data_IF_330537186299
#
_entry.id   IF_330537186299
#
_cell.length_a   1.000
_cell.length_b   1.000
_cell.length_c   1.000
_cell.angle_alpha   90.00
_cell.angle_beta   90.00
_cell.angle_gamma   90.00
#
_symmetry.space_group_name_H-M   'P 1'
#
loop_
_entity.id
_entity.type
_entity.pdbx_description
1 polymer ?
#
# COMPACT_ATOMS: atom_id res chain seq x y z
N UNK A 1 30.08 -127.74 -29.75
CA UNK A 1 30.36 -126.07 -30.42
C UNK A 1 32.22 -125.91 -30.11
N UNK A 2 32.84 -125.39 -30.96
CA UNK A 2 34.58 -125.36 -31.22
C UNK A 2 34.60 -124.02 -29.97
N UNK A 3 35.69 -124.12 -29.28
CA UNK A 3 36.04 -123.04 -28.38
C UNK A 3 36.14 -121.76 -29.01
N UNK A 4 36.22 -121.65 -30.51
CA UNK A 4 36.41 -120.77 -31.62
C UNK A 4 34.58 -119.64 -31.55
N UNK A 5 34.08 -120.71 -31.45
CA UNK A 5 32.74 -120.30 -31.25
C UNK A 5 32.05 -119.47 -30.46
N UNK A 6 32.43 -119.88 -28.90
CA UNK A 6 32.83 -119.41 -27.76
C UNK A 6 32.88 -118.12 -27.90
N UNK A 7 34.52 -117.93 -27.88
CA UNK A 7 35.27 -116.93 -28.12
C UNK A 7 34.31 -115.52 -28.95
N UNK A 8 34.01 -116.19 -30.13
CA UNK A 8 33.28 -115.03 -31.47
C UNK A 8 32.06 -114.48 -30.42
N UNK A 9 31.10 -115.55 -30.14
CA UNK A 9 29.79 -115.45 -29.29
C UNK A 9 30.64 -114.03 -27.72
N UNK A 10 31.05 -114.05 -27.14
CA UNK A 10 31.91 -113.41 -26.16
C UNK A 10 32.15 -111.60 -26.61
N UNK A 11 33.14 -112.17 -27.90
CA UNK A 11 33.78 -110.75 -28.39
C UNK A 11 32.19 -110.24 -28.78
N UNK A 12 31.29 -111.02 -29.68
CA UNK A 12 30.25 -110.36 -30.38
C UNK A 12 29.25 -109.82 -29.34
N UNK A 13 29.44 -110.59 -28.10
CA UNK A 13 28.17 -109.67 -27.20
C UNK A 13 28.97 -108.30 -26.40
N UNK A 14 30.47 -108.55 -26.39
CA UNK A 14 31.17 -107.48 -25.64
C UNK A 14 31.12 -106.03 -26.48
N UNK A 15 31.31 -106.38 -28.03
CA UNK A 15 30.88 -105.60 -28.99
C UNK A 15 29.58 -104.65 -28.94
N UNK A 16 28.69 -105.46 -29.09
CA UNK A 16 27.37 -104.76 -28.50
C UNK A 16 27.26 -103.91 -27.56
N UNK A 17 27.30 -104.74 -26.30
CA UNK A 17 27.29 -103.83 -24.81
C UNK A 17 28.31 -102.37 -24.93
N UNK A 18 29.61 -102.19 -25.21
CA UNK A 18 29.92 -101.21 -26.36
C UNK A 18 29.39 -100.75 -27.04
N UNK A 19 29.07 -100.72 -27.97
CA UNK A 19 27.96 -100.00 -28.84
C UNK A 19 26.86 -99.34 -28.78
N UNK A 20 26.13 -100.33 -27.22
CA UNK A 20 24.93 -99.57 -26.68
C UNK A 20 25.64 -98.40 -25.73
N UNK A 21 26.82 -99.07 -24.97
CA UNK A 21 27.28 -97.51 -24.23
C UNK A 21 27.67 -96.28 -24.95
N UNK A 22 28.20 -96.89 -26.25
CA UNK A 22 28.96 -95.34 -27.06
C UNK A 22 27.39 -94.61 -27.54
N UNK A 23 26.25 -95.29 -27.67
CA UNK A 23 24.77 -94.31 -28.10
C UNK A 23 24.17 -94.42 -27.02
N UNK A 24 24.02 -94.72 -25.77
CA UNK A 24 23.93 -93.54 -24.55
C UNK A 24 24.29 -92.38 -24.65
N UNK A 25 25.98 -92.81 -24.31
CA UNK A 25 26.81 -91.50 -24.47
C UNK A 25 26.78 -90.49 -25.24
N UNK A 26 26.77 -90.81 -26.87
CA UNK A 26 25.85 -89.52 -27.85
C UNK A 26 24.73 -88.99 -27.56
N UNK A 27 24.00 -89.78 -27.22
CA UNK A 27 22.34 -89.05 -26.28
C UNK A 27 22.95 -88.06 -25.16
N UNK A 28 23.63 -88.46 -24.40
CA UNK A 28 24.16 -88.16 -23.49
C UNK A 28 24.85 -86.49 -23.65
N UNK A 29 25.91 -86.69 -24.50
CA UNK A 29 26.38 -85.39 -25.47
C UNK A 29 25.82 -84.24 -25.73
N UNK A 30 24.76 -84.95 -26.99
CA UNK A 30 23.61 -84.46 -27.50
C UNK A 30 22.73 -83.25 -26.59
N UNK A 31 22.04 -84.21 -25.50
CA UNK A 31 21.25 -83.31 -24.25
C UNK A 31 22.03 -82.22 -24.08
N UNK A 32 23.39 -82.39 -23.39
CA UNK A 32 24.31 -81.46 -22.59
C UNK A 32 24.52 -80.65 -23.47
N UNK A 33 25.00 -80.53 -24.97
CA UNK A 33 24.82 -79.23 -25.61
C UNK A 33 23.36 -78.54 -26.31
N UNK A 34 22.32 -78.88 -26.26
CA UNK A 34 21.17 -78.51 -26.09
C UNK A 34 20.71 -77.65 -24.58
N UNK A 35 21.49 -78.19 -23.82
CA UNK A 35 20.84 -77.50 -22.31
C UNK A 35 22.31 -76.60 -22.58
N UNK A 36 23.54 -76.69 -22.95
CA UNK A 36 24.61 -75.18 -22.98
C UNK A 36 24.12 -74.22 -23.70
N UNK A 37 23.62 -74.46 -24.96
CA UNK A 37 22.76 -73.74 -25.84
C UNK A 37 21.49 -72.75 -24.95
N UNK A 38 21.02 -73.57 -24.82
CA UNK A 38 19.98 -72.51 -23.86
C UNK A 38 20.48 -71.71 -22.68
N UNK A 39 21.58 -72.28 -22.11
CA UNK A 39 22.19 -71.94 -20.70
C UNK A 39 22.77 -70.43 -21.41
N UNK A 40 23.33 -70.03 -22.44
CA UNK A 40 24.20 -69.55 -23.34
C UNK A 40 22.65 -68.51 -23.87
N UNK A 41 22.05 -68.57 -24.45
CA UNK A 41 20.66 -67.84 -24.38
C UNK A 41 20.28 -67.19 -23.62
N UNK A 42 19.70 -68.10 -22.17
CA UNK A 42 20.02 -67.34 -20.85
C UNK A 42 20.38 -65.67 -20.45
N UNK A 43 21.78 -66.23 -20.15
CA UNK A 43 22.93 -65.28 -19.78
C UNK A 43 22.95 -64.09 -20.54
N UNK A 44 22.50 -64.21 -22.24
CA UNK A 44 22.24 -62.97 -23.35
C UNK A 44 20.97 -62.27 -22.66
N UNK A 45 19.99 -62.80 -22.35
CA UNK A 45 18.59 -62.27 -21.92
C UNK A 45 18.91 -61.27 -20.69
N UNK A 46 19.89 -62.25 -19.60
CA UNK A 46 20.39 -61.53 -18.26
C UNK A 46 21.08 -60.27 -18.48
N UNK A 47 22.13 -60.46 -19.90
CA UNK A 47 22.75 -59.23 -19.98
C UNK A 47 22.31 -58.23 -20.62
N UNK A 48 21.45 -58.41 -21.50
CA UNK A 48 20.84 -57.34 -22.31
C UNK A 48 19.88 -56.87 -21.07
N UNK A 49 19.05 -57.32 -20.23
CA UNK A 49 18.03 -56.49 -19.03
C UNK A 49 19.16 -55.89 -18.00
N UNK A 50 19.97 -56.75 -18.15
CA UNK A 50 20.85 -55.92 -17.15
C UNK A 50 21.58 -54.33 -18.00
N UNK A 51 22.33 -54.39 -18.58
CA UNK A 51 22.32 -53.19 -19.68
C UNK A 51 21.23 -52.11 -19.70
N UNK A 52 19.85 -52.82 -19.80
CA UNK A 52 18.67 -51.63 -20.03
C UNK A 52 18.66 -50.92 -18.29
N UNK A 53 18.72 -51.97 -17.59
CA UNK A 53 18.80 -51.16 -15.98
C UNK A 53 19.54 -50.47 -16.02
N UNK A 54 21.07 -50.43 -16.10
CA UNK A 54 22.36 -49.42 -16.18
C UNK A 54 21.92 -48.62 -16.40
N UNK A 55 21.17 -48.72 -17.22
CA UNK A 55 20.37 -47.06 -18.59
C UNK A 55 19.54 -46.75 -18.21
N UNK A 56 18.44 -47.24 -17.66
CA UNK A 56 17.79 -46.74 -16.81
C UNK A 56 18.04 -46.16 -15.42
N UNK A 57 19.13 -46.29 -14.45
CA UNK A 57 19.49 -45.82 -13.08
C UNK A 57 20.40 -44.64 -14.05
N UNK A 58 20.99 -45.03 -14.82
CA UNK A 58 21.67 -43.57 -15.10
C UNK A 58 20.68 -42.40 -15.50
N UNK A 59 19.92 -42.73 -16.57
CA UNK A 59 18.46 -41.58 -16.49
C UNK A 59 17.89 -41.17 -15.03
N UNK A 60 17.28 -41.92 -14.30
CA UNK A 60 17.19 -41.76 -13.11
C UNK A 60 17.84 -40.73 -12.26
N UNK A 61 19.29 -40.99 -11.87
CA UNK A 61 19.92 -40.14 -11.10
C UNK A 61 20.15 -38.71 -12.11
N UNK A 62 20.04 -38.40 -13.37
CA UNK A 62 20.28 -37.21 -13.94
C UNK A 62 18.48 -36.47 -13.73
N UNK A 63 17.99 -37.26 -13.56
CA UNK A 63 16.13 -36.46 -13.61
C UNK A 63 16.16 -36.14 -11.77
N UNK A 64 16.55 -37.12 -11.06
CA UNK A 64 16.70 -36.62 -9.82
C UNK A 64 17.29 -35.43 -9.39
N UNK A 65 18.59 -35.81 -9.19
CA UNK A 65 19.15 -34.65 -9.20
C UNK A 65 18.89 -33.04 -9.53
N UNK A 66 18.33 -33.20 -10.98
CA UNK A 66 17.76 -31.78 -11.25
C UNK A 66 16.20 -31.52 -10.73
N UNK A 67 15.31 -32.08 -10.51
CA UNK A 67 13.75 -32.52 -9.71
C UNK A 67 14.46 -31.62 -8.50
N UNK A 68 15.28 -32.08 -7.33
CA UNK A 68 16.31 -31.93 -6.31
C UNK A 68 16.90 -29.86 -6.77
N UNK A 69 17.54 -29.81 -7.30
CA UNK A 69 17.70 -28.37 -7.49
C UNK A 69 16.56 -27.48 -7.91
N UNK A 70 15.30 -27.72 -8.90
CA UNK A 70 14.46 -26.88 -9.31
C UNK A 70 13.39 -26.82 -7.87
N UNK A 71 13.39 -27.88 -6.94
CA UNK A 71 12.44 -27.54 -5.79
C UNK A 71 13.28 -26.67 -4.85
N UNK A 72 14.45 -26.78 -4.75
CA UNK A 72 15.42 -26.01 -4.03
C UNK A 72 15.28 -23.78 -4.70
N UNK A 73 15.66 -24.08 -5.63
CA UNK A 73 15.29 -22.86 -6.12
C UNK A 73 13.04 -22.54 -6.13
N UNK A 74 12.51 -23.49 -6.16
CA UNK A 74 10.93 -23.05 -5.82
C UNK A 74 10.87 -22.69 -4.35
N UNK A 75 11.84 -23.42 -3.46
CA UNK A 75 11.68 -23.11 -2.35
C UNK A 75 11.97 -21.59 -1.85
N UNK A 76 13.24 -21.24 -2.51
CA UNK A 76 14.09 -19.85 -2.49
C UNK A 76 13.13 -18.73 -3.03
N UNK A 77 11.97 -18.62 -3.74
CA UNK A 77 11.53 -18.20 -4.79
C UNK A 77 10.23 -18.07 -3.98
N UNK A 78 9.86 -19.00 -2.90
CA UNK A 78 8.74 -18.67 -2.30
C UNK A 78 9.17 -17.92 -0.79
N UNK A 79 10.15 -18.06 -0.26
CA UNK A 79 10.70 -17.83 0.51
C UNK A 79 10.47 -15.74 0.68
N UNK A 80 10.90 -15.87 -0.78
CA UNK A 80 11.22 -14.36 -1.20
C UNK A 80 9.99 -13.84 -1.36
N UNK A 81 9.10 -14.17 -1.88
CA UNK A 81 7.17 -14.38 -2.23
C UNK A 81 6.85 -14.06 -0.58
N UNK A 82 7.09 -14.66 0.49
CA UNK A 82 6.67 -14.66 1.56
C UNK A 82 7.44 -13.35 2.30
N UNK A 83 8.48 -13.03 2.06
CA UNK A 83 9.38 -11.67 2.25
C UNK A 83 8.34 -10.40 1.89
N UNK A 84 8.44 -10.72 0.85
CA UNK A 84 7.31 -9.20 0.03
C UNK A 84 6.23 -9.31 0.45
N UNK A 85 5.01 -10.00 0.57
CA UNK A 85 4.03 -10.15 1.22
C UNK A 85 4.04 -9.24 2.70
N UNK A 86 4.32 -10.00 3.58
CA UNK A 86 4.94 -9.29 4.73
C UNK A 86 5.62 -7.69 4.54
N UNK A 87 6.28 -7.46 3.95
CA UNK A 87 6.57 -6.14 3.05
C UNK A 87 5.39 -5.52 2.88
N UNK A 88 4.85 -5.64 2.26
CA UNK A 88 3.64 -5.00 1.37
C UNK A 88 2.84 -4.76 2.42
N UNK A 89 2.31 -5.80 3.18
CA UNK A 89 1.05 -5.95 4.61
C UNK A 89 1.44 -4.86 5.30
N UNK A 90 2.72 -4.85 5.97
CA UNK A 90 3.18 -3.37 6.71
C UNK A 90 2.85 -2.29 6.03
N UNK A 91 3.37 -1.74 4.96
CA UNK A 91 3.39 -0.72 4.30
C UNK A 91 1.86 -0.44 3.91
N UNK A 92 0.86 -1.66 3.96
CA UNK A 92 -0.79 -1.32 3.52
C UNK A 92 -1.22 -1.06 5.27
N UNK A 93 -0.45 -1.22 5.70
CA UNK A 93 -1.11 -0.71 7.49
C UNK A 93 -0.61 0.54 7.89
N UNK A 94 0.32 0.88 7.20
CA UNK A 94 0.89 2.25 7.73
C UNK A 94 0.52 3.22 6.78
N UNK A 95 -0.40 2.70 5.27
CA UNK A 95 -0.93 4.00 4.58
C UNK A 95 -2.28 4.13 4.90
N UNK A 96 -2.79 2.76 6.02
CA UNK A 96 -4.27 2.62 6.78
C UNK A 96 -4.24 3.82 7.47
N UNK A 97 -3.47 3.82 8.73
CA UNK A 97 -2.81 4.32 10.00
C UNK A 97 -3.02 5.88 9.28
N UNK A 98 -2.07 6.34 8.18
CA UNK A 98 -1.45 7.71 8.18
C UNK A 98 -3.17 7.93 7.45
N UNK A 99 -4.40 6.96 6.75
CA UNK A 99 -5.14 8.04 6.46
C UNK A 99 -6.39 8.11 6.72
N UNK A 100 -6.15 7.33 8.47
CA UNK A 100 -6.97 7.58 9.60
C UNK A 100 -6.33 8.76 10.01
N UNK A 101 -5.80 8.88 10.35
CA UNK A 101 -4.68 10.44 10.82
C UNK A 101 -5.20 11.61 10.06
N UNK A 102 -4.65 11.39 8.79
CA UNK A 102 -5.20 12.59 7.60
C UNK A 102 -6.74 13.19 8.11
N UNK A 103 -7.96 11.47 7.97
CA UNK A 103 -8.92 11.68 8.35
C UNK A 103 -9.75 12.65 9.94
N UNK A 104 -9.11 12.18 10.50
CA UNK A 104 -9.36 12.64 11.84
C UNK A 104 -8.70 14.17 12.18
N UNK A 105 -7.45 14.71 11.83
CA UNK A 105 -7.18 15.95 11.75
C UNK A 105 -7.93 16.81 10.86
N UNK A 106 -8.07 16.81 10.10
CA UNK A 106 -9.61 17.02 8.60
C UNK A 106 -10.62 17.27 9.08
N UNK A 107 -11.13 16.30 9.92
CA UNK A 107 -12.65 16.90 11.05
C UNK A 107 -12.28 17.86 12.22
N UNK A 108 -11.22 17.27 13.31
CA UNK A 108 -11.03 18.81 13.97
C UNK A 108 -11.21 19.97 13.22
N UNK A 109 -10.10 20.23 12.17
CA UNK A 109 -9.82 21.45 11.76
C UNK A 109 -11.58 21.92 11.13
N UNK A 110 -12.27 21.11 11.01
CA UNK A 110 -13.53 21.55 10.15
C UNK A 110 -14.83 21.79 10.88
N UNK A 111 -14.19 21.23 12.20
CA UNK A 111 -14.97 21.21 13.50
C UNK A 111 -14.39 23.06 14.36
N UNK A 112 -13.23 23.22 14.22
CA UNK A 112 -12.87 24.10 14.48
C UNK A 112 -13.48 25.53 13.79
N UNK A 113 -13.28 25.44 12.42
CA UNK A 113 -14.00 26.40 11.25
C UNK A 113 -15.30 26.45 11.85
N UNK A 114 -16.30 25.37 11.90
CA UNK A 114 -17.31 25.18 12.61
C UNK A 114 -17.58 25.82 13.90
N UNK A 115 -17.02 26.12 14.42
CA UNK A 115 -17.10 26.92 15.94
C UNK A 115 -16.65 28.30 15.61
N UNK A 116 -15.49 28.54 15.00
CA UNK A 116 -15.52 29.77 14.48
C UNK A 116 -16.35 30.76 14.05
N UNK A 117 -17.00 30.08 12.67
CA UNK A 117 -17.89 30.72 11.99
C UNK A 117 -19.02 30.90 13.08
N UNK A 118 -19.44 30.04 14.14
CA UNK A 118 -20.65 30.11 14.97
C UNK A 118 -19.96 31.01 15.79
N UNK A 119 -19.09 31.32 16.26
CA UNK A 119 -18.40 33.02 16.83
C UNK A 119 -18.91 33.94 16.31
N UNK A 120 -18.44 34.32 14.93
CA UNK A 120 -18.67 35.29 14.18
C UNK A 120 -20.17 35.39 13.95
N UNK A 121 -21.10 34.71 13.75
CA UNK A 121 -22.41 34.75 13.77
C UNK A 121 -23.03 35.50 14.88
N UNK A 122 -22.85 34.84 15.74
CA UNK A 122 -23.20 35.34 17.10
C UNK A 122 -22.88 36.87 17.64
N UNK A 123 -21.46 36.72 17.35
CA UNK A 123 -20.99 38.15 16.99
C UNK A 123 -21.56 39.46 16.35
N UNK A 124 -21.99 38.70 15.07
CA UNK A 124 -22.79 40.05 14.17
C UNK A 124 -24.11 39.92 14.76
N UNK A 125 -24.98 39.25 15.19
CA UNK A 125 -26.25 39.34 15.54
C UNK A 125 -26.18 40.08 16.99
N UNK A 126 -25.44 40.25 18.03
CA UNK A 126 -25.43 40.89 18.67
C UNK A 126 -24.55 42.45 18.23
N UNK A 127 -23.86 42.41 17.03
CA UNK A 127 -23.43 43.91 16.64
C UNK A 127 -24.81 44.28 16.00
N UNK A 128 -25.84 43.79 15.36
CA UNK A 128 -27.03 43.88 14.86
C UNK A 128 -27.89 44.67 15.82
N UNK A 129 -28.06 43.74 17.40
CA UNK A 129 -29.12 44.27 18.10
C UNK A 129 -28.44 45.62 18.79
N UNK A 130 -26.75 46.38 18.86
CA UNK A 130 -26.53 47.05 19.55
C UNK A 130 -26.90 48.25 18.35
N UNK A 131 -26.75 48.20 17.44
CA UNK A 131 -26.97 48.92 16.11
C UNK A 131 -28.49 49.60 15.77
N UNK A 132 -29.44 48.17 16.31
CA UNK A 132 -30.65 49.05 16.31
C UNK A 132 -31.03 49.35 17.72
N UNK A 133 -30.02 49.15 18.39
CA UNK A 133 -30.60 50.42 20.11
C UNK A 133 -29.81 51.95 19.68
N UNK A 134 -28.97 51.68 19.05
CA UNK A 134 -27.84 53.06 18.91
C UNK A 134 -29.00 53.92 18.13
N UNK A 135 -29.64 53.18 17.00
CA UNK A 135 -29.90 54.01 15.62
C UNK A 135 -31.59 54.39 16.16
N UNK A 136 -32.14 53.77 17.37
CA UNK A 136 -33.74 54.11 18.03
C UNK A 136 -32.84 54.89 18.78
N UNK A 137 -32.25 55.17 19.97
CA UNK A 137 -31.83 56.30 20.69
C UNK A 137 -31.35 57.20 20.13
N UNK A 138 -30.48 57.47 18.85
CA UNK A 138 -30.53 58.48 17.62
C UNK A 138 -31.67 59.35 17.53
N UNK A 139 -32.79 58.76 17.04
CA UNK A 139 -34.34 59.05 16.56
C UNK A 139 -35.08 59.73 18.28
N UNK A 140 -34.79 58.69 19.06
CA UNK A 140 -35.62 59.44 20.69
C UNK A 140 -34.72 60.54 20.97
N UNK A 141 -33.14 61.32 20.38
CA UNK A 141 -32.44 62.45 21.02
C UNK A 141 -33.26 63.61 19.89
N UNK A 142 -33.39 62.95 18.95
CA UNK A 142 -33.91 64.03 17.71
C UNK A 142 -35.67 64.37 17.99
N UNK A 143 -36.30 63.33 19.16
CA UNK A 143 -37.31 64.44 19.46
C UNK A 143 -37.18 64.50 20.86
N UNK A 144 -36.16 64.96 21.61
CA UNK A 144 -36.08 65.41 22.65
C UNK A 144 -36.07 65.03 23.95
N UNK A 145 -35.98 63.44 23.70
CA UNK A 145 -36.25 62.65 24.66
C UNK A 145 -34.57 62.43 25.19
N UNK A 146 -33.91 62.27 26.66
CA UNK A 146 -32.89 62.07 26.90
C UNK A 146 -32.27 60.46 27.67
N UNK A 147 -31.66 60.46 27.53
CA UNK A 147 -31.07 58.46 27.69
C UNK A 147 -30.04 58.85 29.19
N UNK A 148 -31.09 58.74 30.53
CA UNK A 148 -30.25 58.94 31.38
C UNK A 148 -29.28 57.87 31.89
N UNK A 149 -29.39 56.57 31.46
CA UNK A 149 -28.58 55.17 31.32
C UNK A 149 -28.76 54.45 30.53
N UNK A 150 -27.77 53.62 30.22
CA UNK A 150 -27.77 52.02 29.09
C UNK A 150 -28.21 51.56 30.08
N UNK A 151 -29.36 50.89 29.29
CA UNK A 151 -29.86 49.49 29.72
C UNK A 151 -28.75 48.56 30.15
N UNK A 152 -28.64 47.85 31.05
CA UNK A 152 -27.62 46.94 31.88
C UNK A 152 -27.55 45.81 30.13
N UNK A 153 -28.71 45.25 29.33
CA UNK A 153 -28.32 44.29 28.14
C UNK A 153 -27.23 44.87 27.05
N UNK A 154 -27.95 46.73 27.08
CA UNK A 154 -27.11 47.02 26.05
C UNK A 154 -25.30 46.94 26.83
N UNK A 155 -25.26 47.55 28.13
CA UNK A 155 -23.85 47.67 28.14
C UNK A 155 -23.27 45.86 28.31
N UNK A 156 -23.50 44.91 28.97
CA UNK A 156 -23.16 43.49 28.70
C UNK A 156 -22.98 43.10 27.19
N UNK A 157 -23.52 43.73 26.37
CA UNK A 157 -23.26 43.37 24.61
C UNK A 157 -22.44 44.55 24.37
N UNK A 158 -22.22 45.52 24.48
CA UNK A 158 -20.64 46.36 24.16
C UNK A 158 -19.08 45.30 25.19
N UNK A 159 -19.77 45.43 26.15
CA UNK A 159 -18.46 44.48 26.85
C UNK A 159 -18.36 43.41 26.28
N UNK A 160 -19.28 42.65 25.53
CA UNK A 160 -18.89 41.60 25.10
C UNK A 160 -18.67 41.24 23.61
N UNK A 161 -18.55 42.39 23.20
CA UNK A 161 -18.44 43.05 21.52
C UNK A 161 -16.89 43.22 22.07
N UNK A 162 -16.50 44.07 22.79
CA UNK A 162 -15.26 44.09 22.95
C UNK A 162 -13.77 43.33 22.70
N UNK A 163 -14.05 42.24 23.04
CA UNK A 163 -13.26 40.92 22.66
C UNK A 163 -12.78 40.67 21.26
N UNK A 164 -13.73 41.68 20.35
CA UNK A 164 -13.48 41.72 18.84
C UNK A 164 -13.15 42.89 17.94
N UNK A 165 -13.12 44.08 18.94
CA UNK A 165 -12.90 45.22 18.54
C UNK A 165 -11.48 45.73 19.43
N UNK A 166 -10.92 46.67 18.27
CA UNK A 166 -9.77 47.60 18.90
C UNK A 166 -10.05 48.83 19.53
N UNK A 167 -11.19 48.94 20.15
CA UNK A 167 -12.12 50.04 20.86
C UNK A 167 -12.61 49.14 22.00
N UNK A 168 -12.65 50.94 23.01
CA UNK A 168 -13.52 49.92 24.20
C UNK A 168 -14.93 50.59 23.47
N UNK A 169 -15.32 49.76 23.61
CA UNK A 169 -17.33 49.94 23.04
C UNK A 169 -18.18 50.27 24.10
N UNK A 170 -17.93 50.27 25.70
CA UNK A 170 -18.41 50.82 26.66
C UNK A 170 -18.09 51.59 26.83
N UNK A 171 -16.70 52.27 27.28
CA UNK A 171 -16.50 53.37 27.67
C UNK A 171 -16.85 54.57 26.75
N UNK A 172 -17.11 53.97 25.59
CA UNK A 172 -17.54 55.51 24.72
C UNK A 172 -18.89 55.63 24.27
N UNK A 173 -19.65 54.44 25.06
CA UNK A 173 -21.57 54.38 25.36
C UNK A 173 -21.06 55.53 26.55
N UNK A 174 -20.49 55.04 27.63
CA UNK A 174 -20.63 55.90 28.39
C UNK A 174 -20.60 57.10 28.71
N UNK A 175 -19.22 57.45 27.87
CA UNK A 175 -18.86 59.32 27.50
C UNK A 175 -19.74 59.42 26.58
N UNK A 176 -20.66 59.07 25.77
CA UNK A 176 -21.55 59.61 25.28
C UNK A 176 -23.31 60.02 25.94
N UNK A 177 -23.02 59.66 27.37
CA UNK A 177 -23.88 60.08 28.14
C UNK A 177 -23.76 60.79 29.14
N UNK A 178 -22.93 60.97 29.88
CA UNK A 178 -21.47 61.98 30.71
C UNK A 178 -21.21 63.35 29.93
N UNK A 179 -21.07 62.76 28.82
CA UNK A 179 -21.10 64.31 28.38
C UNK A 179 -21.89 65.21 28.15
N UNK A 180 -23.51 64.57 27.72
CA UNK A 180 -24.50 65.11 27.75
C UNK A 180 -24.96 66.23 29.07
N UNK A 181 -24.46 65.26 30.39
CA UNK A 181 -24.44 65.98 31.34
C UNK A 181 -23.60 67.34 31.61
N UNK A 182 -22.62 67.72 30.45
CA UNK A 182 -21.72 68.31 30.96
C UNK A 182 -21.87 69.60 29.67
N UNK A 183 -23.11 69.82 28.80
CA UNK A 183 -23.47 70.48 28.13
C UNK A 183 -25.08 71.13 28.39
N UNK A 184 -25.51 70.57 29.52
CA UNK A 184 -26.95 71.47 30.53
C UNK A 184 -26.52 72.63 30.89
N UNK A 185 -25.49 73.32 30.34
CA UNK A 185 -25.11 75.05 31.01
C UNK A 185 -23.70 75.46 29.78
N UNK A 186 -24.07 75.56 28.67
CA UNK A 186 -23.68 77.09 27.80
C UNK A 186 -24.60 77.25 26.74
N UNK A 187 -25.62 77.99 26.52
CA UNK A 187 -25.87 78.57 25.67
C UNK A 187 -25.13 79.96 24.84
N UNK A 188 -24.62 79.98 23.78
CA UNK A 188 -23.91 81.16 22.78
C UNK A 188 -23.04 80.61 23.15
N UNK A 189 -22.00 80.96 22.08
CA UNK A 189 -21.68 81.53 20.74
C UNK A 189 -20.73 81.06 19.98
N UNK A 190 -20.91 81.24 18.36
CA UNK A 190 -19.75 80.96 17.42
C UNK A 190 -19.02 81.45 17.46
N UNK A 191 -17.79 81.21 16.80
CA UNK A 191 -17.06 81.66 15.82
C UNK A 191 -16.59 80.29 14.84
N UNK A 192 -16.74 79.96 13.76
CA UNK A 192 -16.04 80.22 12.78
C UNK A 192 -14.77 81.16 12.00
N UNK A 193 -13.87 80.55 11.88
CA UNK A 193 -13.16 79.90 10.34
C UNK A 193 -11.84 79.67 10.20
N UNK A 194 -11.77 78.69 9.01
CA UNK A 194 -10.33 78.82 8.09
C UNK A 194 -9.71 77.33 8.61
N UNK A 195 -9.87 76.28 7.50
CA UNK A 195 -8.99 75.76 6.24
C UNK A 195 -7.58 75.75 6.47
N UNK A 196 -6.76 74.01 6.80
CA UNK A 196 -6.00 73.94 5.64
C UNK A 196 -5.38 72.43 5.29
N UNK A 197 -5.68 72.93 4.19
CA UNK A 197 -5.43 71.49 3.05
C UNK A 197 -4.21 70.77 3.60
N UNK A 198 -4.16 69.28 2.62
CA UNK A 198 -3.38 68.53 1.93
C UNK A 198 -3.20 67.09 2.96
N UNK A 199 -3.64 66.28 2.05
CA UNK A 199 -2.90 64.73 1.99
C UNK A 199 -3.07 64.56 0.60
N UNK A 200 -1.46 64.99 0.47
CA UNK A 200 -0.34 63.95 -0.48
C UNK A 200 -0.82 62.58 -0.17
N UNK A 201 -1.42 62.40 -1.54
CA UNK A 201 -1.14 60.29 -1.54
C UNK A 201 0.06 59.90 -1.58
N UNK A 202 0.46 58.67 -1.11
CA UNK A 202 1.90 58.47 -1.41
C UNK A 202 1.52 56.58 -0.92
N UNK A 203 1.25 56.05 -2.15
CA UNK A 203 1.51 54.65 -2.25
C UNK A 203 3.10 54.58 -1.94
N UNK A 204 3.47 52.95 -1.49
CA UNK A 204 4.53 52.20 -1.94
C UNK A 204 3.86 51.15 -2.45
N UNK A 205 4.23 51.41 -3.84
CA UNK A 205 4.45 49.95 -4.74
C UNK A 205 5.54 49.20 -4.69
N UNK A 206 5.17 47.64 -4.85
CA UNK A 206 6.51 46.49 -5.48
C UNK A 206 7.48 46.39 -4.69
N UNK A 207 7.55 45.35 -4.69
CA UNK A 207 8.86 44.25 -5.24
C UNK A 207 9.27 43.13 -4.26
N UNK A 208 9.56 41.79 -4.95
CA UNK A 208 9.35 40.57 -6.24
C UNK A 208 10.49 39.80 -5.47
N UNK A 209 9.95 38.51 -6.58
CA UNK A 209 9.94 37.11 -7.16
C UNK A 209 9.39 36.48 -7.02
N UNK A 210 8.63 35.59 -7.89
CA UNK A 210 9.10 35.26 -9.19
C UNK A 210 9.58 33.84 -9.22
N UNK A 211 9.53 33.31 -9.91
CA UNK A 211 9.98 31.65 -10.62
C UNK A 211 9.65 30.09 -9.87
N UNK A 212 9.46 29.37 -9.87
CA UNK A 212 9.42 28.59 -11.26
C UNK A 212 8.47 27.02 -11.90
N UNK A 213 8.13 27.75 -13.08
CA UNK A 213 7.27 26.69 -13.73
C UNK A 213 8.33 25.82 -14.82
N UNK A 214 8.49 24.55 -14.69
CA UNK A 214 9.29 23.88 -15.64
C UNK A 214 8.50 22.66 -16.09
N UNK A 215 8.64 22.21 -17.10
CA UNK A 215 7.43 21.25 -17.55
C UNK A 215 8.86 20.14 -18.28
N UNK A 216 8.21 19.01 -18.41
CA UNK A 216 8.49 17.72 -19.57
C UNK A 216 9.41 16.58 -18.63
N UNK A 217 9.72 15.82 -19.64
CA UNK A 217 8.97 15.24 -20.77
C UNK A 217 8.14 13.47 -20.64
N UNK A 218 7.57 13.47 -21.74
CA UNK A 218 7.44 11.96 -22.52
C UNK A 218 9.05 10.87 -22.05
N UNK A 219 8.63 9.32 -21.57
CA UNK A 219 9.28 8.30 -22.22
C UNK A 219 8.23 7.37 -22.69
N UNK A 220 8.22 7.38 -23.90
CA UNK A 220 7.82 6.45 -24.84
C UNK A 220 8.88 5.04 -24.71
N UNK A 221 8.33 4.25 -24.54
CA UNK A 221 8.91 2.61 -24.73
C UNK A 221 8.53 2.37 -25.36
N UNK A 222 8.04 2.08 -26.87
CA UNK A 222 8.15 1.08 -27.81
C UNK A 222 8.82 0.11 -27.67
N UNK A 223 8.92 -0.84 -27.29
CA UNK A 223 9.59 -2.45 -26.81
C UNK A 223 8.84 -3.92 -27.70
N UNK A 224 8.35 -3.71 -29.08
CA UNK A 224 8.52 -4.30 -30.00
C UNK A 224 9.75 -5.65 -29.93
N UNK A 225 9.58 -6.78 -28.77
CA UNK A 225 10.53 -8.03 -29.86
C UNK A 225 9.86 -9.39 -29.80
N UNK A 226 9.23 -9.17 -30.71
CA UNK A 226 9.10 -11.04 -31.43
C UNK A 226 10.40 -11.04 -32.01
N UNK A 227 10.52 -12.77 -31.55
CA UNK A 227 11.69 -13.36 -32.69
C UNK A 227 12.51 -14.54 -31.89
N UNK A 228 11.96 -16.11 -32.02
CA UNK A 228 12.66 -16.97 -31.93
C UNK A 228 12.44 -17.72 -30.53
#
# INVERSE_FOLDING_TARGET
MSQLEELVHEISFTVDKLSTKINEERERIKNFKVRQQELIKQNNEIQQSNEQLQADIERLEKTIYREMQQTEQLSKANELVEQRIQSLNKTLTEIDKAGEKMRSEKNILLEEYRDRINSYENCIQKNAILRNFVENWRCQVKRNKELVTFPAVIVNLAAHLEKFYSCNITGQLEALVCSREAQGDTLLDDPVPVVTKNHTHVSPASKNTASEQVAEPMVEVEGDQQMC
#
